data_IF_131885994160
#
_entry.id   IF_131885994160
#
_cell.length_a   1.000
_cell.length_b   1.000
_cell.length_c   1.000
_cell.angle_alpha   90.00
_cell.angle_beta   90.00
_cell.angle_gamma   90.00
#
_symmetry.space_group_name_H-M   'P 1'
#
loop_
_entity.id
_entity.type
_entity.pdbx_description
1 polymer ?
#
# COMPACT_ATOMS: atom_id res chain seq x y z
N UNK A 1 -12.44 -32.14 -6.93
CA UNK A 1 -12.59 -30.75 -8.15
C UNK A 1 -11.23 -30.22 -8.91
N UNK A 2 -11.27 -30.58 -10.15
CA UNK A 2 -9.96 -30.10 -10.85
C UNK A 2 -10.34 -28.65 -11.05
N UNK A 3 -9.07 -27.74 -10.27
CA UNK A 3 -8.66 -26.20 -10.18
C UNK A 3 -8.62 -26.13 -11.82
N UNK A 4 -9.03 -24.88 -12.41
CA UNK A 4 -9.03 -24.24 -13.37
C UNK A 4 -7.58 -23.74 -13.85
N UNK A 5 -6.68 -23.91 -14.22
CA UNK A 5 -4.83 -24.28 -15.17
C UNK A 5 -4.98 -23.31 -15.55
N UNK A 6 -4.65 -22.14 -16.06
CA UNK A 6 -3.88 -21.46 -16.34
C UNK A 6 -3.09 -21.62 -17.66
N UNK A 7 -2.98 -22.04 -19.49
CA UNK A 7 -2.33 -22.18 -20.13
C UNK A 7 -0.79 -21.55 -20.32
N UNK A 8 -0.02 -21.74 -20.30
CA UNK A 8 1.32 -21.30 -20.46
C UNK A 8 0.75 -20.26 -21.49
N UNK A 9 1.34 -19.16 -21.49
CA UNK A 9 1.47 -17.82 -22.04
C UNK A 9 2.23 -18.35 -23.25
N UNK A 10 0.94 -18.17 -24.65
CA UNK A 10 1.45 -18.49 -25.70
C UNK A 10 1.07 -19.61 -26.81
N UNK A 11 0.77 -20.96 -25.99
CA UNK A 11 -0.06 -22.09 -26.56
C UNK A 11 -0.82 -22.11 -26.52
N UNK A 12 -2.21 -20.81 -26.07
CA UNK A 12 -3.14 -21.14 -26.95
C UNK A 12 -3.78 -19.37 -27.00
N UNK A 13 -3.27 -18.25 -28.14
CA UNK A 13 -3.54 -17.34 -28.49
C UNK A 13 -2.45 -16.05 -28.07
N UNK A 14 -2.26 -14.92 -28.42
CA UNK A 14 -1.67 -13.86 -28.64
C UNK A 14 -0.76 -13.91 -26.68
N UNK A 15 0.27 -13.74 -26.76
CA UNK A 15 0.76 -13.76 -25.42
C UNK A 15 0.16 -12.11 -24.59
N UNK A 16 -0.01 -12.40 -23.66
CA UNK A 16 -0.33 -11.12 -22.56
C UNK A 16 0.17 -9.67 -22.69
N UNK A 17 -0.25 -8.46 -23.00
CA UNK A 17 0.48 -7.22 -23.34
C UNK A 17 0.50 -7.02 -22.11
N UNK A 18 2.04 -6.43 -21.91
CA UNK A 18 2.54 -5.52 -20.70
C UNK A 18 2.72 -4.37 -21.07
N UNK A 19 2.69 -3.96 -20.03
CA UNK A 19 3.10 -2.25 -19.98
C UNK A 19 2.19 -1.71 -20.49
N UNK A 20 1.02 -1.98 -20.56
CA UNK A 20 -0.06 -1.01 -20.91
C UNK A 20 -0.96 0.04 -19.51
N UNK A 21 -1.06 1.30 -20.61
CA UNK A 21 -1.02 2.43 -20.31
C UNK A 21 -2.46 2.99 -19.32
N UNK A 22 -2.61 3.92 -18.73
CA UNK A 22 -3.66 4.22 -18.24
C UNK A 22 -5.39 4.03 -18.85
N UNK A 23 -6.33 3.92 -18.24
CA UNK A 23 -7.62 3.25 -18.64
C UNK A 23 -7.69 2.46 -19.83
N UNK A 24 -6.55 1.29 -20.10
CA UNK A 24 -6.96 0.23 -21.00
C UNK A 24 -6.61 -0.77 -20.24
N UNK A 25 -7.88 -1.54 -20.79
CA UNK A 25 -8.20 -3.00 -19.94
C UNK A 25 -7.58 -3.91 -20.00
N UNK A 26 -7.91 -4.55 -18.83
CA UNK A 26 -6.48 -5.16 -17.85
C UNK A 26 -6.84 -6.46 -17.72
N UNK A 27 -6.35 -7.65 -16.97
CA UNK A 27 -6.38 -8.86 -16.15
C UNK A 27 -7.26 -10.25 -17.24
N UNK A 28 -8.87 -10.02 -15.89
CA UNK A 28 -9.34 -11.18 -16.40
C UNK A 28 -8.95 -12.48 -16.39
N UNK A 29 -9.47 -13.48 -16.69
CA UNK A 29 -8.91 -14.65 -16.45
C UNK A 29 -7.82 -14.91 -17.73
N UNK A 30 -6.79 -15.82 -16.82
CA UNK A 30 -5.14 -15.98 -17.19
C UNK A 30 -4.55 -14.54 -17.22
N UNK A 31 -4.95 -13.38 -17.23
CA UNK A 31 -4.69 -12.17 -17.71
C UNK A 31 -4.47 -12.04 -19.22
N UNK A 32 -5.94 -12.61 -19.71
CA UNK A 32 -5.35 -12.60 -21.29
C UNK A 32 -5.54 -11.10 -21.66
N UNK A 33 -6.32 -9.91 -21.01
CA UNK A 33 -6.22 -8.86 -21.19
C UNK A 33 -4.89 -7.90 -21.00
N UNK A 34 -3.70 -8.75 -20.66
CA UNK A 34 -2.50 -8.16 -20.12
C UNK A 34 -2.57 -7.41 -19.13
N UNK A 35 -1.23 -6.81 -18.59
CA UNK A 35 -0.71 -6.35 -17.19
C UNK A 35 -0.39 -4.75 -17.40
N UNK A 36 -1.12 -3.71 -16.32
CA UNK A 36 -1.15 -2.48 -16.87
C UNK A 36 0.99 -2.27 -16.28
N UNK A 37 1.22 -0.90 -16.78
CA UNK A 37 2.43 -0.50 -16.91
C UNK A 37 2.78 -0.06 -15.08
N UNK A 38 4.20 0.10 -14.42
CA UNK A 38 4.47 0.64 -13.74
C UNK A 38 3.90 2.08 -13.52
N UNK A 39 3.31 1.45 -11.92
CA UNK A 39 2.67 2.34 -11.26
C UNK A 39 1.13 2.49 -11.08
N UNK A 40 0.87 1.65 -12.21
CA UNK A 40 -0.69 1.27 -12.36
C UNK A 40 -1.04 -0.02 -11.95
N UNK A 41 -2.36 0.15 -11.63
CA UNK A 41 -3.28 -1.02 -11.11
C UNK A 41 -4.41 -1.64 -11.63
N UNK A 42 -4.21 -2.85 -12.21
CA UNK A 42 -5.70 -3.66 -13.10
C UNK A 42 -6.75 -3.22 -11.74
N UNK A 43 -8.10 -2.61 -11.89
CA UNK A 43 -9.22 -2.40 -11.24
C UNK A 43 -9.96 -3.24 -11.45
N UNK A 44 -10.83 -3.63 -11.18
CA UNK A 44 -11.75 -4.49 -11.61
C UNK A 44 -12.90 -3.51 -11.57
N UNK A 45 -13.38 -3.85 -13.06
CA UNK A 45 -14.57 -2.63 -13.11
C UNK A 45 -16.07 -3.45 -12.46
N UNK A 46 -16.67 -2.57 -11.60
CA UNK A 46 -18.32 -3.57 -11.36
C UNK A 46 -18.73 -3.63 -13.04
N UNK A 47 -19.16 -4.81 -13.22
CA UNK A 47 -19.66 -5.93 -13.99
C UNK A 47 -21.46 -5.49 -13.37
N UNK A 48 -22.17 -4.93 -14.08
CA UNK A 48 -23.61 -5.20 -13.59
C UNK A 48 -23.59 -6.89 -13.91
N UNK A 49 -24.23 -7.28 -12.46
CA UNK A 49 -24.14 -8.45 -12.31
C UNK A 49 -25.13 -9.46 -12.75
N UNK A 50 -25.23 -9.89 -14.18
CA UNK A 50 -25.70 -11.03 -14.35
C UNK A 50 -25.00 -11.83 -15.23
N UNK A 51 -23.64 -11.78 -15.78
CA UNK A 51 -23.15 -12.51 -16.61
C UNK A 51 -21.90 -13.38 -15.67
N UNK A 52 -21.76 -13.39 -14.18
CA UNK A 52 -20.92 -13.89 -13.93
C UNK A 52 -21.09 -15.10 -12.77
N UNK A 53 -22.26 -15.66 -13.66
CA UNK A 53 -22.49 -16.94 -12.31
C UNK A 53 -21.99 -18.62 -13.18
N UNK A 54 -21.16 -18.46 -14.15
CA UNK A 54 -20.76 -20.07 -14.75
C UNK A 54 -19.22 -19.95 -14.95
N UNK A 55 -18.45 -20.58 -14.30
CA UNK A 55 -16.93 -21.06 -14.64
C UNK A 55 -16.18 -20.10 -14.08
N UNK A 56 -16.12 -19.53 -12.90
CA UNK A 56 -14.64 -18.66 -12.22
C UNK A 56 -13.88 -17.96 -12.95
N UNK A 57 -14.43 -17.19 -14.23
CA UNK A 57 -13.91 -16.54 -14.94
C UNK A 57 -13.64 -15.05 -14.03
N UNK A 58 -12.42 -14.11 -13.91
CA UNK A 58 -12.31 -13.25 -13.44
C UNK A 58 -12.66 -12.17 -14.77
N UNK A 59 -13.59 -11.01 -13.82
CA UNK A 59 -14.03 -9.96 -14.97
C UNK A 59 -12.62 -8.95 -15.54
N UNK A 60 -12.76 -8.54 -16.45
CA UNK A 60 -11.57 -7.41 -16.62
C UNK A 60 -11.49 -6.41 -16.05
N UNK A 61 -10.58 -5.88 -15.73
CA UNK A 61 -10.73 -4.48 -15.08
C UNK A 61 -9.98 -3.37 -15.91
N UNK A 62 -9.68 -2.10 -15.60
CA UNK A 62 -8.83 -1.14 -16.16
C UNK A 62 -7.73 -0.67 -15.52
N UNK A 63 -6.74 -0.53 -16.40
CA UNK A 63 -5.10 0.02 -15.50
C UNK A 63 -5.72 1.48 -15.26
N UNK A 64 -5.95 1.68 -13.96
CA UNK A 64 -5.87 2.87 -13.63
C UNK A 64 -4.47 3.58 -12.74
N UNK A 65 -4.31 4.74 -12.86
CA UNK A 65 -2.74 5.27 -11.65
C UNK A 65 -3.36 4.38 -10.50
N UNK A 66 -2.77 3.92 -9.27
CA UNK A 66 -2.90 3.62 -8.15
C UNK A 66 -2.89 4.78 -7.62
N UNK A 67 -4.36 5.42 -7.55
CA UNK A 67 -4.44 6.86 -6.61
C UNK A 67 -3.49 6.55 -5.56
N UNK A 68 -3.39 7.31 -4.98
CA UNK A 68 -2.46 7.25 -3.53
C UNK A 68 -3.56 6.65 -2.83
N UNK A 69 -3.01 5.22 -2.62
CA UNK A 69 -4.47 5.04 -2.11
C UNK A 69 -4.35 5.16 -0.79
N UNK A 70 -5.69 5.79 -0.29
CA UNK A 70 -5.90 6.10 0.90
C UNK A 70 -4.99 6.48 2.23
N UNK A 71 -4.70 5.13 2.10
CA UNK A 71 -3.45 4.75 2.86
C UNK A 71 -2.04 5.07 2.41
N UNK A 72 -2.06 5.69 1.45
CA UNK A 72 -0.24 6.49 0.79
C UNK A 72 -0.92 7.47 1.59
N UNK A 73 -1.80 8.66 1.73
CA UNK A 73 -2.20 9.89 2.25
C UNK A 73 -1.24 9.87 3.61
N UNK A 74 -2.16 8.37 4.62
CA UNK A 74 -1.95 8.06 5.62
C UNK A 74 -0.12 7.63 6.06
N UNK A 75 0.55 6.61 5.69
CA UNK A 75 1.67 6.40 5.14
C UNK A 75 2.29 6.94 5.83
N UNK A 76 2.57 8.44 5.14
CA UNK A 76 3.98 9.72 5.53
C UNK A 76 3.63 10.50 6.96
N UNK A 77 2.21 10.66 6.68
CA UNK A 77 2.30 11.42 8.45
C UNK A 77 2.74 10.34 9.46
N UNK A 78 2.22 9.06 9.48
CA UNK A 78 2.65 7.86 10.16
C UNK A 78 3.57 7.66 10.59
N UNK A 79 4.90 7.88 9.20
CA UNK A 79 6.45 7.43 9.05
C UNK A 79 6.98 8.61 9.75
N UNK A 80 6.70 10.12 9.77
CA UNK A 80 7.00 11.37 10.64
C UNK A 80 6.91 11.26 11.60
N UNK A 81 5.61 10.72 12.30
CA UNK A 81 5.48 10.77 13.59
C UNK A 81 6.22 9.03 14.00
N UNK A 82 6.92 8.47 13.44
CA UNK A 82 7.09 6.97 13.87
C UNK A 82 9.11 7.35 14.04
N UNK A 83 9.31 8.81 12.64
CA UNK A 83 10.44 9.40 12.86
C UNK A 83 10.95 9.80 13.98
N UNK A 84 9.84 10.80 14.72
CA UNK A 84 10.14 11.56 15.64
C UNK A 84 9.93 10.97 17.04
N UNK A 85 9.62 9.37 17.27
CA UNK A 85 9.76 9.04 18.26
C UNK A 85 11.08 7.86 18.36
N UNK A 86 11.46 7.63 16.98
CA UNK A 86 12.57 6.76 16.97
C UNK A 86 14.36 7.59 17.42
N UNK A 87 14.31 8.53 17.23
CA UNK A 87 15.28 9.58 17.59
C UNK A 87 16.57 8.98 16.72
N UNK A 88 16.37 8.15 15.18
CA UNK A 88 17.42 7.76 14.59
C UNK A 88 18.38 8.95 13.69
N UNK A 89 19.43 8.53 13.57
CA UNK A 89 20.15 9.61 12.35
C UNK A 89 19.64 9.74 11.51
N UNK A 90 19.11 8.50 11.06
CA UNK A 90 18.31 8.68 9.17
C UNK A 90 17.21 8.78 9.46
N UNK A 91 16.49 9.26 8.69
CA UNK A 91 14.85 9.54 8.49
C UNK A 91 14.30 7.98 7.59
N UNK A 92 13.40 7.36 8.53
CA UNK A 92 12.70 6.08 7.98
C UNK A 92 11.83 6.62 6.88
N UNK A 93 11.96 5.98 5.44
CA UNK A 93 11.22 6.41 4.07
C UNK A 93 10.14 4.75 3.70
N UNK A 94 9.57 4.98 3.88
CA UNK A 94 8.36 3.73 3.05
C UNK A 94 8.83 2.99 1.93
N UNK A 95 9.37 1.57 2.46
CA UNK A 95 9.43 0.39 1.37
C UNK A 95 8.57 0.04 0.55
N UNK A 96 7.26 -0.47 1.49
CA UNK A 96 6.34 -1.17 0.90
C UNK A 96 4.91 -0.83 2.39
N UNK A 97 4.01 -0.81 1.96
CA UNK A 97 2.89 -0.77 2.96
C UNK A 97 2.32 -3.01 2.53
N UNK A 98 2.17 -3.29 3.72
CA UNK A 98 1.64 -4.49 3.45
C UNK A 98 0.67 -4.95 3.78
N UNK A 99 0.33 -4.40 4.68
CA UNK A 99 -1.60 -3.93 5.63
C UNK A 99 -1.67 -2.85 6.15
N UNK A 100 -2.94 -2.67 5.42
CA UNK A 100 -3.62 -1.35 6.95
C UNK A 100 -5.11 -1.98 6.66
N UNK A 101 -5.40 -1.84 8.57
CA UNK A 101 -6.89 -1.97 8.51
C UNK A 101 -7.26 -0.64 9.17
N UNK A 102 -8.75 -0.74 9.55
CA UNK A 102 -9.07 0.30 10.60
C UNK A 102 -10.41 0.05 10.92
N UNK A 103 -10.62 0.87 12.05
CA UNK A 103 -11.28 0.92 13.01
C UNK A 103 -12.04 2.01 13.57
N UNK A 104 -13.55 2.36 13.85
CA UNK A 104 -13.80 3.18 14.49
C UNK A 104 -13.68 3.15 16.11
N UNK A 105 -13.26 4.54 16.66
CA UNK A 105 -13.38 4.68 17.87
C UNK A 105 -14.16 6.16 18.41
N UNK A 106 -14.49 6.55 19.64
CA UNK A 106 -15.07 7.65 20.12
C UNK A 106 -14.32 9.08 19.93
N UNK A 107 -13.87 8.95 18.81
CA UNK A 107 -12.67 10.18 18.77
C UNK A 107 -12.25 10.22 17.35
N UNK A 108 -12.52 9.37 16.61
CA UNK A 108 -11.81 9.50 15.27
C UNK A 108 -11.58 7.86 15.20
N UNK A 109 -10.72 7.66 13.20
CA UNK A 109 -10.63 6.24 13.20
C UNK A 109 -9.20 5.84 13.12
N UNK A 110 -9.14 5.05 13.79
CA UNK A 110 -7.87 4.06 14.68
C UNK A 110 -7.58 3.18 13.15
N UNK A 111 -5.79 3.66 12.54
CA UNK A 111 -5.56 2.73 11.63
C UNK A 111 -4.45 1.75 12.23
N UNK A 112 -4.33 0.52 11.75
CA UNK A 112 -3.37 -0.58 12.17
C UNK A 112 -2.56 -0.67 10.62
N UNK A 113 -1.21 -0.08 10.71
CA UNK A 113 -0.75 -0.27 9.65
C UNK A 113 0.76 -1.85 10.09
N UNK A 114 1.06 -2.39 8.96
CA UNK A 114 1.85 -2.77 8.89
C UNK A 114 2.94 -2.67 7.71
N UNK A 115 4.30 -1.86 7.77
CA UNK A 115 5.21 -1.40 6.76
C UNK A 115 6.32 -1.78 6.65
N UNK A 116 7.23 -1.79 5.76
CA UNK A 116 8.22 -1.78 5.78
C UNK A 116 9.09 -0.84 5.04
N UNK A 117 9.64 0.00 6.06
CA UNK A 117 10.50 1.04 6.18
C UNK A 117 11.93 0.61 6.40
N UNK A 118 12.86 1.81 5.32
CA UNK A 118 14.68 1.78 5.64
C UNK A 118 14.56 2.96 6.37
N UNK A 119 16.05 3.03 6.70
CA UNK A 119 16.79 4.31 6.92
C UNK A 119 16.95 4.85 5.42
N UNK A 120 16.98 5.93 5.31
CA UNK A 120 16.92 6.97 3.98
C UNK A 120 18.52 7.88 3.77
N UNK A 121 18.63 7.58 2.73
CA UNK A 121 19.78 9.21 2.67
C UNK A 121 19.67 10.59 2.86
N UNK A 122 18.60 10.53 3.67
CA UNK A 122 18.46 11.86 4.41
C UNK A 122 18.73 11.69 5.87
N UNK A 123 18.90 12.76 6.52
CA UNK A 123 18.91 13.00 7.81
C UNK A 123 17.71 12.97 8.55
N UNK A 124 17.19 12.94 9.90
CA UNK A 124 16.21 13.13 10.49
C UNK A 124 16.32 14.30 11.50
N UNK A 125 16.70 15.28 11.13
CA UNK A 125 16.69 17.00 11.23
C UNK A 125 15.65 17.31 11.27
N UNK A 126 14.30 16.81 10.84
CA UNK A 126 13.09 17.81 10.84
C UNK A 126 13.03 18.81 9.58
N UNK A 127 14.33 19.16 8.74
CA UNK A 127 13.92 19.21 7.25
C UNK A 127 13.46 18.65 6.39
N UNK A 128 13.22 17.60 6.47
CA UNK A 128 12.98 16.32 5.37
C UNK A 128 11.63 15.65 5.88
N UNK A 129 10.77 15.14 4.51
CA UNK A 129 9.80 14.08 4.78
C UNK A 129 10.29 12.65 4.32
N UNK A 130 9.13 11.77 4.99
CA UNK A 130 9.37 10.07 4.75
C UNK A 130 8.62 10.59 2.75
N UNK A 131 8.32 11.08 2.52
CA UNK A 131 7.56 11.18 0.98
C UNK A 131 8.51 12.03 -0.09
N UNK A 132 9.37 12.97 0.36
CA UNK A 132 10.65 13.61 -0.30
C UNK A 132 10.98 12.94 -1.56
N UNK A 133 10.97 13.10 -2.39
CA UNK A 133 11.39 12.87 -3.69
C UNK A 133 12.85 12.72 -3.82
N UNK A 134 13.84 13.28 -3.10
CA UNK A 134 15.00 13.67 -2.37
C UNK A 134 15.75 12.22 -1.59
N UNK A 135 14.73 12.03 -0.35
CA UNK A 135 15.23 10.63 0.19
C UNK A 135 14.85 9.38 -0.12
N UNK A 136 16.03 8.54 -0.62
CA UNK A 136 15.64 7.94 -1.02
C UNK A 136 15.94 6.55 -0.02
N UNK A 137 15.60 5.08 -0.06
CA UNK A 137 15.88 4.17 0.77
C UNK A 137 17.49 4.39 0.48
N UNK A 138 18.19 3.99 1.89
CA UNK A 138 19.95 3.51 1.52
C UNK A 138 19.73 2.22 1.52
N UNK A 139 20.68 2.12 -0.05
CA UNK A 139 20.55 0.38 -0.25
C UNK A 139 21.41 -0.43 0.19
N UNK A 140 22.58 0.15 0.75
CA UNK A 140 22.99 -0.57 2.15
C UNK A 140 22.40 -1.12 3.44
N UNK A 141 21.07 -0.50 3.65
CA UNK A 141 20.62 -0.67 4.83
C UNK A 141 19.70 -1.86 4.73
N UNK A 142 19.25 -2.69 5.91
CA UNK A 142 18.35 -3.38 6.00
C UNK A 142 16.77 -2.83 6.07
N UNK A 143 15.83 -3.23 5.64
CA UNK A 143 14.07 -3.03 5.58
C UNK A 143 13.95 -3.42 7.49
N UNK A 144 13.83 -2.74 7.45
CA UNK A 144 12.78 -3.01 9.13
C UNK A 144 11.40 -3.09 8.80
N UNK A 145 11.12 -3.99 9.22
CA UNK A 145 8.71 -4.09 9.84
C UNK A 145 8.68 -3.69 10.76
N UNK A 146 7.65 -2.75 10.85
CA UNK A 146 7.03 -2.06 11.20
C UNK A 146 5.58 -2.14 11.57
N UNK A 147 5.07 -2.14 13.04
CA UNK A 147 3.47 -2.06 13.07
C UNK A 147 3.09 -0.77 13.86
N UNK A 148 2.28 -0.14 12.76
CA UNK A 148 1.91 1.90 13.52
C UNK A 148 0.54 1.86 13.71
N UNK A 149 -0.03 1.98 14.66
CA UNK A 149 -1.16 2.35 15.36
C UNK A 149 -1.12 3.73 15.27
N UNK A 150 -2.22 4.64 14.36
CA UNK A 150 -2.44 5.99 14.01
C UNK A 150 -3.48 6.11 14.45
N UNK A 151 -4.19 7.52 15.34
CA UNK A 151 -5.22 8.18 15.08
C UNK A 151 -5.80 8.80 14.60
N UNK A 152 -6.46 9.23 13.72
CA UNK A 152 -6.88 10.02 12.40
C UNK A 152 -8.53 10.70 13.52
N UNK A 153 -8.12 11.94 13.95
CA UNK A 153 -9.38 12.35 14.61
C UNK A 153 -10.06 13.25 13.49
N UNK A 154 -9.74 13.32 12.48
CA UNK A 154 -10.53 14.40 11.34
C UNK A 154 -11.39 13.63 10.26
N UNK A 155 -11.09 12.14 10.28
CA UNK A 155 -11.75 10.89 9.50
C UNK A 155 -13.15 11.46 8.95
N UNK A 156 -13.69 11.90 9.68
CA UNK A 156 -15.27 12.39 9.87
C UNK A 156 -15.83 13.46 9.16
N UNK A 157 -15.27 14.67 8.94
CA UNK A 157 -15.40 15.60 8.84
C UNK A 157 -16.25 16.15 7.37
N UNK A 158 -17.19 16.13 7.09
CA UNK A 158 -17.99 16.60 5.91
C UNK A 158 -17.48 18.11 5.97
N UNK A 159 -17.41 18.83 4.65
CA UNK A 159 -16.70 20.30 4.15
C UNK A 159 -16.52 21.49 4.84
N UNK A 160 -17.63 21.43 5.87
CA UNK A 160 -18.10 22.89 6.57
C UNK A 160 -17.46 23.37 7.54
N UNK A 161 -16.38 22.59 8.16
CA UNK A 161 -15.59 23.22 9.09
C UNK A 161 -13.83 23.26 9.29
N UNK A 162 -13.67 24.25 8.50
CA UNK A 162 -12.33 24.55 7.66
C UNK A 162 -11.96 25.31 9.20
N UNK A 163 -12.60 26.16 9.77
CA UNK A 163 -12.19 27.09 11.01
C UNK A 163 -12.04 26.24 12.12
N UNK A 164 -12.96 25.17 12.67
CA UNK A 164 -12.63 24.24 13.41
C UNK A 164 -11.06 23.50 13.06
N UNK A 165 -10.81 23.01 12.17
CA UNK A 165 -9.61 22.41 11.65
C UNK A 165 -8.56 23.03 11.91
N UNK A 166 -8.40 24.75 12.55
CA UNK A 166 -7.31 25.09 12.68
C UNK A 166 -7.04 25.14 14.80
N UNK A 167 -8.28 25.11 15.22
CA UNK A 167 -8.07 24.86 16.95
C UNK A 167 -7.27 23.72 17.10
N UNK A 168 -8.27 22.77 16.24
CA UNK A 168 -7.90 21.17 16.95
C UNK A 168 -6.58 21.18 16.23
N UNK A 169 -5.60 20.37 17.81
CA UNK A 169 -4.50 19.75 17.44
C UNK A 169 -3.92 19.03 16.04
N UNK A 170 -3.59 18.06 16.27
CA UNK A 170 -2.58 17.36 14.80
C UNK A 170 -3.35 16.30 14.62
N UNK A 171 -3.78 16.59 13.28
CA UNK A 171 -4.76 15.16 12.43
C UNK A 171 -4.50 14.23 13.07
N UNK A 172 -3.58 13.90 12.97
CA UNK A 172 -2.79 12.06 13.16
C UNK A 172 -1.66 12.32 14.61
N UNK A 173 -2.28 10.65 15.57
CA UNK A 173 -1.84 11.15 16.55
C UNK A 173 -0.92 9.21 16.50
N UNK A 174 0.22 8.96 16.91
CA UNK A 174 1.00 7.72 16.87
C UNK A 174 0.35 7.44 18.08
N UNK A 175 -0.08 5.96 17.84
CA UNK A 175 -0.96 5.29 19.80
C UNK A 175 0.03 4.60 19.61
N UNK A 176 0.61 3.73 19.00
CA UNK A 176 1.74 2.53 19.10
C UNK A 176 2.57 2.61 18.03
N UNK A 177 3.83 2.49 18.20
CA UNK A 177 4.91 2.21 17.07
C UNK A 177 6.02 0.63 18.08
N UNK A 178 5.58 0.09 17.49
CA UNK A 178 6.75 -1.34 17.62
C UNK A 178 7.24 -2.03 16.26
N UNK A 179 8.61 -2.31 16.21
CA UNK A 179 9.10 -3.16 15.90
C UNK A 179 8.58 -4.53 15.84
N UNK A 180 7.93 -4.91 14.15
CA UNK A 180 8.03 -6.67 14.00
C UNK A 180 8.85 -7.17 14.02
N UNK A 181 9.08 -8.02 14.58
CA UNK A 181 10.37 -8.90 14.62
C UNK A 181 9.79 -9.92 13.21
N UNK A 182 10.97 -9.54 12.30
CA UNK A 182 10.69 -10.25 11.41
C UNK A 182 10.28 -11.68 11.12
N UNK A 183 9.22 -12.00 10.50
CA UNK A 183 8.65 -13.41 10.90
C UNK A 183 9.60 -14.19 10.14
N UNK A 184 10.44 -14.98 11.07
CA UNK A 184 11.30 -16.02 10.85
C UNK A 184 10.90 -16.78 9.69
N UNK A 185 10.78 -16.81 8.26
CA UNK A 185 10.31 -17.40 7.56
C UNK A 185 10.98 -18.62 7.46
N UNK A 186 10.05 -19.80 7.77
CA UNK A 186 10.39 -21.41 8.31
C UNK A 186 11.77 -21.35 6.89
N UNK A 187 12.79 -21.42 7.43
CA UNK A 187 13.81 -22.15 6.52
C UNK A 187 13.34 -23.67 6.31
N UNK A 188 12.94 -24.02 4.67
CA UNK A 188 12.64 -24.67 4.07
C UNK A 188 13.94 -25.38 4.39
N UNK A 189 13.88 -26.55 4.67
CA UNK A 189 14.90 -27.92 4.92
C UNK A 189 15.52 -28.59 3.85
N UNK A 190 16.49 -27.95 3.32
CA UNK A 190 16.59 -28.42 2.24
C UNK A 190 17.40 -29.77 2.38
N UNK A 191 16.89 -30.73 2.27
CA UNK A 191 17.17 -32.07 2.09
C UNK A 191 17.82 -32.09 0.85
N UNK A 192 19.46 -32.36 1.20
CA UNK A 192 20.41 -33.03 -0.03
C UNK A 192 19.92 -34.58 -0.15
#
# INVERSE_FOLDING_TARGET
AAGFVCPEPGTWGPKPKTDLPEGSACGGSCNFQGFCAAGLVCRDQPTNTWQIGFGGVKPAGVCVRQGRSEHDALLNPALELANERLNGLHMLVPVRLHSAAHHKVAGGTVYDMLVEAKPSTCWNNGKHKPGDAACRPLQSSNSQMLTLQVLDTMAESSDSDLLDRMARGPRYQLLQLSSARQPELPLKKVFV
#
